data_IF_688081780218
#
_entry.id   IF_688081780218
#
_cell.length_a   1.000
_cell.length_b   1.000
_cell.length_c   1.000
_cell.angle_alpha   90.00
_cell.angle_beta   90.00
_cell.angle_gamma   90.00
#
_symmetry.space_group_name_H-M   'P 1'
#
loop_
_entity.id
_entity.type
_entity.pdbx_description
1 polymer ?
#
# COMPACT_ATOMS: atom_id res chain seq x y z
N UNK A 1 2.25 -20.13 -5.11
CA UNK A 1 1.99 -19.70 -3.96
C UNK A 1 0.79 -20.02 -3.04
N UNK A 2 1.23 -20.78 -1.96
CA UNK A 2 0.11 -21.93 -1.37
C UNK A 2 -1.00 -20.49 -0.70
N UNK A 3 -1.89 -20.61 -0.84
CA UNK A 3 -3.04 -19.65 0.07
C UNK A 3 -3.75 -20.58 0.93
N UNK A 4 -4.02 -19.90 2.21
CA UNK A 4 -4.70 -20.49 3.22
C UNK A 4 -6.14 -21.31 2.44
N UNK A 5 -6.23 -22.52 2.61
CA UNK A 5 -7.63 -23.36 2.52
C UNK A 5 -7.63 -23.12 0.88
N UNK A 6 -7.30 -22.54 -0.14
CA UNK A 6 -6.85 -22.92 -1.76
C UNK A 6 -6.45 -23.83 -2.41
N UNK A 7 -4.60 -23.79 -1.24
CA UNK A 7 -3.72 -24.46 -1.73
C UNK A 7 -2.94 -23.68 -3.06
N UNK A 8 -2.58 -24.18 -3.62
CA UNK A 8 -1.64 -23.90 -4.58
C UNK A 8 -1.51 -23.06 -6.22
N UNK A 9 -1.65 -21.63 -5.63
CA UNK A 9 -2.11 -20.79 -7.21
C UNK A 9 -1.21 -19.99 -7.24
N UNK A 10 -1.26 -20.16 -9.02
CA UNK A 10 -0.13 -19.28 -9.31
C UNK A 10 -1.17 -17.77 -9.88
N UNK A 11 -0.07 -16.58 -9.53
CA UNK A 11 -0.49 -15.45 -9.49
C UNK A 11 0.62 -14.58 -9.93
N UNK A 12 0.22 -13.38 -10.64
CA UNK A 12 1.45 -12.27 -10.64
C UNK A 12 1.94 -11.65 -9.36
N UNK A 13 2.88 -11.43 -8.69
CA UNK A 13 3.46 -11.00 -7.76
C UNK A 13 3.67 -9.75 -8.45
N UNK A 14 2.94 -8.08 -6.93
CA UNK A 14 3.27 -7.34 -7.35
C UNK A 14 4.18 -7.09 -6.49
N UNK A 15 4.25 -7.85 -5.21
CA UNK A 15 5.48 -7.32 -4.18
C UNK A 15 6.23 -9.08 -3.70
N UNK A 16 7.18 -8.89 -3.13
CA UNK A 16 8.00 -10.27 -2.60
C UNK A 16 7.02 -10.34 -1.00
N UNK A 17 6.27 -11.34 -1.35
CA UNK A 17 5.57 -11.46 0.27
C UNK A 17 6.54 -12.17 1.46
N UNK A 18 6.95 -11.08 2.71
CA UNK A 18 7.74 -12.01 3.89
C UNK A 18 6.63 -11.77 5.14
N UNK A 19 7.27 -12.86 5.78
CA UNK A 19 6.25 -13.35 6.89
C UNK A 19 4.86 -13.99 6.59
N UNK A 20 3.95 -14.55 7.41
CA UNK A 20 3.30 -15.27 7.64
C UNK A 20 1.58 -14.51 7.11
N UNK A 21 1.13 -15.76 6.12
CA UNK A 21 0.00 -15.47 5.57
C UNK A 21 -1.39 -15.79 6.40
N UNK A 22 -2.16 -14.58 6.99
CA UNK A 22 -3.23 -15.03 7.80
C UNK A 22 -4.41 -15.13 7.03
N UNK A 23 -4.74 -14.37 5.87
CA UNK A 23 -5.38 -14.59 5.34
C UNK A 23 -5.33 -14.30 3.38
N UNK A 24 -6.54 -14.42 2.32
CA UNK A 24 -6.24 -14.03 1.65
C UNK A 24 -8.16 -13.71 0.87
N UNK A 25 -7.61 -12.56 0.04
CA UNK A 25 -9.36 -11.93 0.02
C UNK A 25 -9.07 -12.13 -1.61
N UNK A 26 -9.79 -12.99 -2.45
CA UNK A 26 -10.35 -12.85 -3.82
C UNK A 26 -11.52 -12.18 -4.32
N UNK A 27 -11.03 -11.39 -5.36
CA UNK A 27 -12.20 -11.00 -5.86
C UNK A 27 -11.79 -10.88 -6.96
N UNK A 28 -13.37 -11.05 -7.77
CA UNK A 28 -13.62 -10.87 -9.52
C UNK A 28 -14.44 -9.78 -9.76
N UNK A 29 -13.41 -9.37 -10.83
CA UNK A 29 -13.95 -7.51 -11.19
C UNK A 29 -15.24 -7.98 -12.61
N UNK A 30 -16.08 -6.72 -12.50
CA UNK A 30 -17.03 -7.43 -13.14
C UNK A 30 -16.47 -7.28 -15.41
N UNK A 31 -15.12 -7.13 -15.43
CA UNK A 31 -13.96 -7.52 -16.47
C UNK A 31 -13.81 -8.59 -16.34
N UNK A 32 -13.95 -9.70 -15.43
CA UNK A 32 -13.60 -11.02 -15.59
C UNK A 32 -12.48 -11.47 -14.88
N UNK A 33 -11.52 -10.22 -14.66
CA UNK A 33 -9.94 -9.94 -13.72
C UNK A 33 -10.28 -10.43 -12.44
N UNK A 34 -9.31 -11.73 -11.89
CA UNK A 34 -9.19 -11.63 -10.40
C UNK A 34 -7.87 -11.30 -9.63
N UNK A 35 -8.40 -10.42 -8.51
CA UNK A 35 -7.11 -10.13 -7.92
C UNK A 35 -7.32 -10.36 -6.43
N UNK A 36 -6.01 -10.82 -5.39
CA UNK A 36 -5.76 -11.48 -4.60
C UNK A 36 -5.40 -10.33 -3.69
N UNK A 37 -5.63 -10.60 -2.61
CA UNK A 37 -5.38 -9.19 -1.57
C UNK A 37 -5.22 -10.26 -0.35
N UNK A 38 -3.65 -10.03 -0.20
CA UNK A 38 -3.02 -10.78 0.92
C UNK A 38 -2.56 -10.09 2.32
N UNK A 39 -3.21 -10.73 3.50
CA UNK A 39 -2.82 -9.97 4.83
C UNK A 39 -1.60 -11.34 5.35
N UNK A 40 -0.68 -10.49 5.63
CA UNK A 40 0.57 -10.89 5.83
C UNK A 40 1.09 -10.42 7.52
N UNK A 41 1.15 -11.30 8.03
CA UNK A 41 2.10 -11.17 9.57
C UNK A 41 3.20 -10.70 8.95
N UNK A 42 4.27 -9.73 8.94
CA UNK A 42 5.57 -9.88 9.50
C UNK A 42 6.15 -8.89 10.55
N UNK A 43 6.95 -9.26 10.81
CA UNK A 43 8.16 -8.43 12.20
C UNK A 43 8.53 -7.23 11.10
N UNK A 44 7.94 -6.27 11.80
CA UNK A 44 9.13 -4.65 11.32
C UNK A 44 9.47 -4.17 12.63
N UNK A 45 11.01 -3.86 12.25
CA UNK A 45 11.93 -3.77 12.32
C UNK A 45 11.15 -1.90 12.77
N UNK A 46 11.86 -1.15 13.87
CA UNK A 46 10.99 0.40 14.11
C UNK A 46 12.25 0.78 13.79
N UNK A 47 12.36 1.99 12.84
CA UNK A 47 13.74 2.55 12.61
C UNK A 47 13.68 3.94 13.89
N UNK A 48 15.70 3.77 13.96
CA UNK A 48 15.84 4.09 15.19
C UNK A 48 15.07 5.99 15.05
N UNK A 49 14.46 6.23 16.07
CA UNK A 49 14.03 7.45 16.16
C UNK A 49 14.91 8.56 15.98
N UNK A 50 14.53 9.75 15.48
CA UNK A 50 15.61 10.87 14.76
C UNK A 50 15.70 11.95 15.35
N UNK A 51 14.69 11.94 16.90
CA UNK A 51 14.42 13.07 17.83
C UNK A 51 13.72 14.26 17.18
N UNK A 52 13.54 14.22 15.99
CA UNK A 52 13.06 15.18 15.38
C UNK A 52 11.37 15.37 15.21
N UNK A 53 10.93 16.32 15.41
CA UNK A 53 9.31 16.73 15.14
C UNK A 53 9.41 17.80 14.29
N UNK A 54 7.83 17.09 13.24
CA UNK A 54 7.87 18.07 11.91
C UNK A 54 6.00 18.03 11.59
N UNK A 55 5.43 19.08 11.57
CA UNK A 55 4.32 19.39 11.15
C UNK A 55 3.73 18.96 9.90
N UNK A 56 3.13 18.19 9.49
CA UNK A 56 2.62 18.06 7.77
C UNK A 56 1.31 18.73 7.63
N UNK A 57 1.03 19.12 6.90
CA UNK A 57 -0.48 20.18 5.73
C UNK A 57 -0.04 19.52 4.51
N UNK A 58 -1.33 18.89 4.57
CA UNK A 58 -1.77 18.31 2.90
C UNK A 58 -2.76 19.12 2.28
N UNK A 59 -2.70 19.15 0.81
CA UNK A 59 -3.35 19.80 -0.15
C UNK A 59 -3.46 19.03 -0.98
N UNK A 60 -4.30 19.92 -2.09
CA UNK A 60 -4.57 19.43 -3.63
C UNK A 60 -3.25 19.92 -4.45
N UNK A 61 -2.69 21.07 -4.10
CA UNK A 61 -1.82 21.91 -4.82
C UNK A 61 -0.51 21.47 -4.62
N UNK A 62 -0.09 21.26 -3.44
CA UNK A 62 0.94 20.99 -2.99
C UNK A 62 0.84 18.68 -1.69
N UNK A 63 1.11 18.34 -2.51
CA UNK A 63 0.76 17.33 -1.42
C UNK A 63 1.14 17.22 -0.06
N UNK A 64 2.27 17.48 -0.12
CA UNK A 64 2.61 17.40 1.57
C UNK A 64 3.58 18.83 1.79
N UNK A 65 3.31 19.77 2.96
CA UNK A 65 4.49 20.75 3.05
C UNK A 65 4.80 20.50 4.50
N UNK A 66 5.86 20.64 4.89
CA UNK A 66 6.39 20.20 6.07
C UNK A 66 6.43 21.40 7.35
N UNK A 67 6.60 22.04 8.19
CA UNK A 67 6.71 22.94 9.15
C UNK A 67 7.88 23.37 9.05
N UNK A 68 9.19 22.88 8.30
CA UNK A 68 10.42 23.18 7.84
C UNK A 68 10.53 23.84 6.43
N UNK A 69 9.59 24.10 5.77
CA UNK A 69 9.59 24.32 4.73
C UNK A 69 9.71 24.42 3.55
N UNK A 70 9.94 22.25 3.40
CA UNK A 70 9.83 21.61 2.54
C UNK A 70 8.52 21.26 2.08
N UNK A 71 8.71 21.07 0.45
CA UNK A 71 7.15 20.87 -0.10
C UNK A 71 7.36 19.73 -1.02
N UNK A 72 6.26 18.86 -0.91
CA UNK A 72 5.94 17.53 -1.79
C UNK A 72 4.99 17.95 -2.43
N UNK A 73 5.45 18.01 -3.99
CA UNK A 73 4.48 18.37 -5.51
C UNK A 73 3.23 17.26 -5.18
N UNK A 74 2.52 17.62 -5.62
CA UNK A 74 1.59 16.30 -5.94
C UNK A 74 1.82 15.89 -7.51
N UNK A 75 2.45 14.70 -7.13
CA UNK A 75 2.78 14.22 -8.78
C UNK A 75 1.13 13.46 -8.83
N UNK A 76 0.51 14.38 -9.93
CA UNK A 76 -1.05 13.84 -11.05
C UNK A 76 -1.29 12.78 -10.78
N UNK A 77 -1.39 12.00 -9.42
CA UNK A 77 -1.55 10.38 -9.38
C UNK A 77 -3.44 10.45 -9.50
N UNK A 78 -3.84 11.13 -8.58
CA UNK A 78 -4.71 11.17 -7.59
C UNK A 78 -5.79 11.56 -8.82
N UNK A 79 -6.28 11.80 -10.53
CA UNK A 79 -7.21 11.70 -11.34
C UNK A 79 -7.82 10.99 -11.59
N UNK A 80 -7.33 9.67 -11.50
CA UNK A 80 -8.22 8.60 -11.47
C UNK A 80 -8.49 8.19 -10.49
N UNK A 81 -8.80 8.53 -9.40
CA UNK A 81 -9.60 8.00 -7.87
C UNK A 81 -10.66 8.84 -7.64
N UNK A 82 -10.58 10.03 -8.27
CA UNK A 82 -11.94 11.27 -7.85
C UNK A 82 -13.23 11.07 -8.76
N UNK A 83 -12.99 9.86 -10.03
CA UNK A 83 -13.91 9.30 -10.76
C UNK A 83 -14.72 7.84 -10.53
N UNK A 84 -14.61 7.50 -9.38
CA UNK A 84 -14.92 6.20 -8.63
C UNK A 84 -16.03 6.66 -8.17
#
# INVERSE_FOLDING_TARGET
MKLPKIGLVKFAKSRKVTGRIMSATIRRNPSGKYFISLLVKTEVKEPPKTESSVGIDMGLKDFAILSNRTTYKNSKFFRTLEKS
#
